data_IF_439434028958
#
_entry.id   IF_439434028958
#
_cell.length_a   1.000
_cell.length_b   1.000
_cell.length_c   1.000
_cell.angle_alpha   90.00
_cell.angle_beta   90.00
_cell.angle_gamma   90.00
#
_symmetry.space_group_name_H-M   'P 1'
#
loop_
_entity.id
_entity.type
_entity.pdbx_description
1 polymer ?
#
# COMPACT_ATOMS: atom_id res chain seq x y z
N UNK A 1 32.64 -8.56 0.54
CA UNK A 1 31.78 -8.95 -0.06
C UNK A 1 30.89 -7.81 -0.42
N UNK A 2 30.33 -7.42 -1.01
CA UNK A 2 29.15 -6.38 -1.32
C UNK A 2 28.30 -6.86 -0.36
N UNK A 3 27.71 -6.18 1.02
CA UNK A 3 26.76 -6.18 1.64
C UNK A 3 25.47 -6.38 0.20
N UNK A 4 25.01 -6.93 0.17
CA UNK A 4 23.49 -6.57 -0.57
C UNK A 4 22.70 -6.00 0.33
N UNK A 5 22.59 -4.57 -0.11
CA UNK A 5 21.59 -3.64 0.77
C UNK A 5 20.36 -4.06 0.65
N UNK A 6 19.99 -4.68 1.57
CA UNK A 6 17.96 -5.16 1.49
C UNK A 6 17.03 -4.18 2.62
N UNK A 7 15.54 -4.25 2.24
CA UNK A 7 15.12 -3.26 3.00
C UNK A 7 13.97 -4.35 3.22
N UNK A 8 13.94 -4.18 4.44
CA UNK A 8 12.67 -4.95 5.40
C UNK A 8 11.20 -4.32 5.18
N UNK A 9 10.26 -4.46 4.23
CA UNK A 9 8.81 -3.64 4.27
C UNK A 9 7.94 -4.99 5.05
N UNK A 10 6.90 -4.28 5.62
CA UNK A 10 5.73 -4.98 5.82
C UNK A 10 4.77 -3.93 5.64
N UNK A 11 3.61 -4.49 5.45
CA UNK A 11 2.19 -4.11 4.52
C UNK A 11 0.88 -3.93 5.74
N UNK A 12 0.96 -2.70 6.19
CA UNK A 12 -0.74 -2.16 6.53
C UNK A 12 -1.57 -2.46 6.19
N UNK A 13 -2.44 -3.34 6.66
CA UNK A 13 -4.01 -3.41 6.05
C UNK A 13 -5.09 -2.47 6.42
N UNK A 14 -6.31 -2.82 5.87
CA UNK A 14 -7.51 -1.68 6.31
C UNK A 14 -7.80 -1.72 7.72
N UNK A 15 -7.83 -3.45 8.66
CA UNK A 15 -7.61 -3.62 10.01
C UNK A 15 -6.80 -3.59 10.95
N UNK A 16 -5.75 -2.93 10.43
CA UNK A 16 -4.58 -2.71 11.21
C UNK A 16 -3.58 -4.12 11.38
N UNK A 17 -4.07 -5.25 10.97
CA UNK A 17 -3.07 -5.85 10.73
C UNK A 17 -1.72 -5.88 9.60
N UNK A 18 -0.71 -6.54 10.36
CA UNK A 18 0.41 -6.40 8.66
C UNK A 18 0.86 -7.63 8.25
N UNK A 19 1.37 -7.34 6.88
CA UNK A 19 1.78 -8.72 5.85
C UNK A 19 3.29 -8.42 6.32
N UNK A 20 4.29 -9.81 6.39
CA UNK A 20 5.47 -9.93 6.17
C UNK A 20 5.98 -9.90 7.82
N UNK A 21 7.68 -9.06 8.03
CA UNK A 21 7.89 -8.52 6.75
C UNK A 21 8.45 -9.11 5.48
N UNK A 22 8.96 -8.71 4.66
CA UNK A 22 9.22 -8.80 3.05
C UNK A 22 10.79 -8.46 3.20
N UNK A 23 11.67 -9.06 2.69
CA UNK A 23 12.70 -8.51 2.09
C UNK A 23 12.89 -8.42 0.78
N UNK A 24 13.87 -7.02 0.38
CA UNK A 24 13.44 -6.22 -1.25
C UNK A 24 14.74 -5.63 -1.06
N UNK A 25 15.04 -5.74 -2.24
CA UNK A 25 16.38 -5.02 -2.64
C UNK A 25 16.06 -3.56 -3.25
N UNK A 26 16.88 -2.44 -3.04
CA UNK A 26 16.70 -0.97 -3.17
C UNK A 26 16.12 -0.57 -4.83
N UNK A 27 16.53 -1.44 -5.29
CA UNK A 27 16.00 -1.60 -6.97
C UNK A 27 14.84 -2.35 -7.67
N UNK A 28 14.12 -3.20 -6.66
CA UNK A 28 12.31 -3.41 -7.05
C UNK A 28 11.78 -2.41 -6.85
N UNK A 29 10.87 -2.62 -7.57
CA UNK A 29 10.05 -1.38 -8.37
C UNK A 29 8.63 -1.76 -7.63
N UNK A 30 7.97 -0.42 -7.11
CA UNK A 30 6.46 -0.60 -6.54
C UNK A 30 5.57 -1.76 -7.38
N UNK A 31 5.79 -1.80 -8.70
CA UNK A 31 4.73 -2.44 -9.10
C UNK A 31 5.01 -4.31 -8.76
N UNK A 32 6.14 -4.17 -7.90
CA UNK A 32 6.72 -5.78 -8.02
C UNK A 32 6.23 -6.67 -6.25
N UNK A 33 6.00 -4.68 -5.69
CA UNK A 33 5.33 -5.17 -4.16
C UNK A 33 4.07 -4.92 -4.51
N UNK A 34 3.10 -4.24 -5.00
CA UNK A 34 1.55 -4.50 -5.24
C UNK A 34 1.76 -5.96 -5.98
N UNK A 35 2.36 -6.47 -6.83
CA UNK A 35 2.00 -8.07 -7.04
C UNK A 35 1.89 -9.10 -5.87
N UNK A 36 3.40 -8.69 -5.47
CA UNK A 36 3.62 -9.60 -4.09
C UNK A 36 2.44 -9.58 -3.47
N UNK A 37 1.40 -8.19 -2.71
CA UNK A 37 0.46 -8.12 -2.15
C UNK A 37 -0.55 -8.90 -2.07
N UNK A 38 -0.88 -8.61 -3.53
CA UNK A 38 -1.73 -9.50 -4.45
C UNK A 38 -1.75 -11.32 -4.21
N UNK A 39 -0.50 -11.30 -4.49
CA UNK A 39 -0.22 -12.82 -4.45
C UNK A 39 -0.15 -13.54 -2.88
N UNK A 40 -0.26 -12.64 -1.70
CA UNK A 40 -0.18 -13.38 -0.59
C UNK A 40 -1.13 -13.30 0.42
N UNK A 41 -2.42 -12.27 -0.23
CA UNK A 41 -3.05 -11.89 0.19
C UNK A 41 -3.90 -12.62 1.39
N UNK A 42 -4.04 -12.15 2.66
CA UNK A 42 -5.09 -12.54 3.48
C UNK A 42 -6.37 -13.33 3.09
N UNK A 43 -6.85 -14.61 3.46
CA UNK A 43 -7.69 -15.20 2.60
C UNK A 43 -9.05 -14.79 3.55
N UNK A 44 -9.01 -14.42 4.51
CA UNK A 44 -9.82 -14.17 5.98
C UNK A 44 -10.22 -12.81 5.64
N UNK A 45 -9.71 -11.85 4.65
CA UNK A 45 -10.18 -10.54 4.62
C UNK A 45 -11.00 -10.59 3.46
N UNK A 46 -12.60 -10.03 4.13
CA UNK A 46 -13.59 -9.22 3.21
C UNK A 46 -13.35 -9.01 2.26
N UNK A 47 -12.49 -7.90 2.00
CA UNK A 47 -12.09 -7.03 0.65
C UNK A 47 -10.64 -7.48 0.06
N UNK A 48 -10.76 -8.17 -1.06
CA UNK A 48 -9.36 -8.57 -2.00
C UNK A 48 -9.31 -8.02 -2.77
N UNK A 49 -7.57 -7.46 -3.49
CA UNK A 49 -7.39 -6.91 -4.35
C UNK A 49 -7.97 -7.94 -5.68
N UNK A 50 -8.10 -7.78 -7.05
CA UNK A 50 -8.60 -8.66 -8.07
C UNK A 50 -6.66 -8.46 -8.41
N UNK A 51 -6.20 -7.76 -8.56
CA UNK A 51 -5.01 -6.95 -8.93
C UNK A 51 -4.24 -5.74 -8.56
N UNK A 52 -3.27 -5.74 -8.74
CA UNK A 52 -1.93 -4.90 -8.79
C UNK A 52 -2.37 -3.02 -8.59
N UNK A 53 -3.38 -3.04 -9.65
CA UNK A 53 -3.95 -2.33 -9.95
C UNK A 53 -4.67 -1.40 -9.42
N UNK A 54 -5.66 -2.36 -8.12
CA UNK A 54 -6.30 -2.21 -7.18
C UNK A 54 -5.81 -1.71 -6.22
N UNK A 55 -4.33 -1.91 -5.94
CA UNK A 55 -3.59 -1.25 -4.87
C UNK A 55 -2.85 -0.16 -4.91
N UNK A 56 -3.72 0.61 -4.12
CA UNK A 56 -2.50 2.11 -3.40
C UNK A 56 -1.37 1.78 -2.49
N UNK A 57 -0.18 2.04 -2.21
CA UNK A 57 0.80 1.40 -1.50
C UNK A 57 1.42 3.36 -1.02
N UNK A 58 0.84 3.35 0.30
CA UNK A 58 0.99 4.49 0.63
C UNK A 58 2.72 4.63 1.79
N UNK A 59 3.56 5.27 1.72
CA UNK A 59 4.67 5.43 2.32
C UNK A 59 4.92 6.90 2.84
N UNK A 60 4.87 7.35 4.41
CA UNK A 60 4.92 8.64 5.04
C UNK A 60 4.11 9.32 4.00
N UNK A 61 2.71 9.20 4.02
CA UNK A 61 1.89 10.30 3.74
C UNK A 61 1.31 10.45 2.07
N UNK A 62 2.57 9.85 1.44
CA UNK A 62 2.80 9.74 -0.30
C UNK A 62 2.50 8.58 -0.61
N UNK A 63 1.30 8.44 -1.89
CA UNK A 63 1.01 7.20 -2.91
C UNK A 63 2.08 7.01 -4.09
N UNK A 64 2.76 5.79 -3.91
CA UNK A 64 3.68 5.11 -4.27
C UNK A 64 3.45 4.76 -5.46
N UNK A 65 3.78 5.34 -6.74
CA UNK A 65 3.93 4.97 -7.74
C UNK A 65 4.48 3.59 -8.63
N UNK A 66 3.64 3.11 -9.59
CA UNK A 66 4.27 1.48 -10.27
C UNK A 66 6.00 2.14 -10.28
N UNK A 67 6.17 2.97 -11.16
CA UNK A 67 7.95 3.07 -11.90
C UNK A 67 8.90 3.40 -10.97
N UNK A 68 8.47 3.96 -9.69
CA UNK A 68 9.20 4.26 -8.42
C UNK A 68 10.14 2.81 -7.84
N UNK A 69 10.91 2.79 -7.47
CA UNK A 69 12.34 1.78 -6.85
C UNK A 69 11.98 1.74 -4.98
N UNK A 70 12.13 1.17 -4.35
CA UNK A 70 12.14 0.70 -3.19
C UNK A 70 13.02 1.64 -2.16
N UNK A 71 14.32 1.94 -3.18
CA UNK A 71 15.27 2.93 -2.52
C UNK A 71 14.67 3.98 -2.53
N UNK A 72 14.20 5.00 -3.33
CA UNK A 72 13.55 6.13 -3.43
C UNK A 72 12.39 6.49 -2.53
N UNK A 73 11.66 5.26 -1.83
CA UNK A 73 10.52 5.54 -1.08
C UNK A 73 11.00 5.63 0.25
N UNK A 74 12.36 5.25 0.96
CA UNK A 74 13.38 5.79 1.80
C UNK A 74 12.77 7.25 2.29
N UNK A 75 12.38 7.09 3.62
CA UNK A 75 12.15 8.71 3.90
C UNK A 75 13.42 8.74 4.94
N UNK A 76 14.19 10.23 4.80
CA UNK A 76 15.17 10.41 5.69
C UNK A 76 15.09 10.86 6.97
N UNK A 77 14.18 10.12 7.38
CA UNK A 77 13.55 10.56 9.04
C UNK A 77 14.17 9.96 9.93
N UNK A 78 15.33 10.22 9.94
CA UNK A 78 16.80 9.55 11.39
C UNK A 78 17.16 8.74 11.15
N UNK A 79 18.45 8.33 10.65
CA UNK A 79 19.35 7.14 10.24
C UNK A 79 18.85 6.21 11.24
N UNK A 80 18.18 5.29 10.89
CA UNK A 80 17.65 3.67 12.57
C UNK A 80 18.65 2.94 11.11
N UNK A 81 19.75 2.46 11.16
CA UNK A 81 19.68 1.17 9.98
C UNK A 81 19.06 0.16 10.24
N UNK A 82 18.26 -0.34 10.56
CA UNK A 82 17.76 -1.44 10.81
C UNK A 82 15.93 -1.17 11.01
N UNK A 83 15.33 -0.19 10.95
CA UNK A 83 13.97 -0.13 10.93
C UNK A 83 13.22 -0.86 9.82
N UNK A 84 12.63 -1.29 10.23
CA UNK A 84 11.57 -2.10 9.52
C UNK A 84 10.40 -1.13 8.44
N UNK A 85 10.68 -0.96 7.35
CA UNK A 85 9.71 -0.28 6.42
C UNK A 85 7.78 -0.25 6.79
N UNK A 86 7.57 0.41 7.07
CA UNK A 86 5.67 -0.08 7.34
C UNK A 86 4.99 1.06 6.37
N UNK A 87 4.36 0.12 4.86
CA UNK A 87 4.17 0.83 3.85
C UNK A 87 1.95 0.40 4.52
N UNK A 88 1.53 1.87 4.15
CA UNK A 88 0.12 1.40 4.24
C UNK A 88 -0.49 0.84 2.66
N UNK A 89 -1.50 0.01 2.88
CA UNK A 89 -2.19 -1.04 1.64
C UNK A 89 -3.62 -0.79 1.72
N UNK A 90 -3.69 0.34 0.50
CA UNK A 90 -5.57 0.51 0.24
C UNK A 90 -5.77 -0.16 -1.09
N UNK A 91 -6.82 -1.06 -0.87
CA UNK A 91 -7.57 -1.77 -1.80
C UNK A 91 -8.51 -1.04 -2.49
N UNK A 92 -8.70 -0.42 -3.46
CA UNK A 92 -9.09 0.16 -4.16
C UNK A 92 -9.50 0.03 -5.55
N UNK A 93 -10.46 -0.80 -5.50
CA UNK A 93 -11.28 -1.70 -6.94
C UNK A 93 -11.38 -0.64 -8.15
N UNK A 94 -10.34 -1.15 -9.20
CA UNK A 94 -10.88 -0.21 -10.09
C UNK A 94 -12.24 -0.36 -10.78
N UNK A 95 -13.00 0.65 -11.01
CA UNK A 95 -14.34 0.18 -11.27
C UNK A 95 -13.71 0.29 -13.52
N UNK A 96 -14.16 -0.36 -13.31
CA UNK A 96 -14.31 -1.17 -14.90
C UNK A 96 -15.33 -0.39 -15.07
N UNK A 97 -15.50 0.85 -16.04
CA UNK A 97 -17.02 0.64 -16.63
C UNK A 97 -17.54 -0.17 -17.38
N UNK A 98 -18.16 -1.22 -16.90
CA UNK A 98 -19.23 -1.76 -18.32
C UNK A 98 -20.40 -1.16 -18.20
N UNK A 99 -20.55 -0.64 -19.18
CA UNK A 99 -22.26 0.12 -19.59
C UNK A 99 -23.12 -1.24 -19.64
N UNK A 100 -23.91 -1.09 -18.67
CA UNK A 100 -24.92 -1.96 -18.50
C UNK A 100 -25.57 -1.07 -17.50
N UNK A 101 -26.44 -0.67 -17.47
CA UNK A 101 -27.90 -0.14 -17.18
C UNK A 101 -27.88 -0.40 -15.21
N UNK A 102 -27.82 0.92 -14.83
CA UNK A 102 -29.37 1.11 -13.70
C UNK A 102 -29.54 0.62 -12.41
N UNK A 103 -28.33 0.74 -11.78
CA UNK A 103 -29.13 1.74 -10.03
C UNK A 103 -28.59 2.66 -9.45
N UNK A 104 -29.13 3.80 -9.59
CA UNK A 104 -28.71 5.01 -8.69
C UNK A 104 -28.90 4.77 -6.89
N UNK A 105 -28.03 4.75 -6.22
CA UNK A 105 -28.10 4.81 -4.87
C UNK A 105 -27.16 6.23 -4.86
N UNK A 106 -27.98 7.24 -4.59
CA UNK A 106 -27.03 8.77 -4.59
C UNK A 106 -27.18 8.56 -2.59
N UNK A 107 -25.67 8.24 -1.97
CA UNK A 107 -25.08 8.57 -0.91
C UNK A 107 -23.98 9.28 -0.70
N UNK A 108 -24.63 10.74 -0.41
CA UNK A 108 -23.75 11.72 -0.45
C UNK A 108 -22.30 11.42 0.54
N UNK A 109 -21.11 11.63 0.19
CA UNK A 109 -19.49 11.31 0.25
C UNK A 109 -19.79 11.99 2.15
N UNK A 110 -20.32 10.98 2.93
CA UNK A 110 -20.02 11.19 4.22
C UNK A 110 -18.38 11.64 4.83
N UNK A 111 -18.47 12.91 4.98
CA UNK A 111 -17.07 13.85 4.92
C UNK A 111 -17.09 13.55 6.64
N UNK A 112 -16.30 12.26 6.88
CA UNK A 112 -15.75 12.42 7.96
C UNK A 112 -14.21 12.99 8.29
N UNK A 113 -14.54 13.90 8.09
CA UNK A 113 -13.71 15.35 8.72
C UNK A 113 -13.17 15.25 10.40
N UNK A 114 -12.13 13.86 10.38
CA UNK A 114 -11.63 14.17 11.79
C UNK A 114 -10.63 15.09 11.56
N UNK A 115 -11.55 16.01 12.67
CA UNK A 115 -10.33 17.06 13.26
C UNK A 115 -9.56 17.15 14.52
N UNK A 116 -8.49 16.45 14.47
CA UNK A 116 -7.81 16.52 15.27
C UNK A 116 -7.20 17.90 16.06
N UNK A 117 -7.82 18.83 16.45
CA UNK A 117 -7.23 20.40 16.87
C UNK A 117 -6.74 19.85 18.56
N UNK A 118 -4.97 20.29 18.06
CA UNK A 118 -4.54 19.95 19.84
C UNK A 118 -4.52 20.91 20.54
N UNK A 119 -5.10 20.90 21.54
CA UNK A 119 -5.25 21.72 22.63
C UNK A 119 -4.07 21.86 23.59
#
# INVERSE_FOLDING_TARGET
MPEEEVVEIKFRLYDGSDMGPFRYSPASTIAMLKERIVAEWPKDKKIAPKGANDIKLINAGKILENNKIVGQCRVHFGDLPEAVITMHVVVQPSVTKVKTAEKKVDEPPRNNLCSCSIM
#
